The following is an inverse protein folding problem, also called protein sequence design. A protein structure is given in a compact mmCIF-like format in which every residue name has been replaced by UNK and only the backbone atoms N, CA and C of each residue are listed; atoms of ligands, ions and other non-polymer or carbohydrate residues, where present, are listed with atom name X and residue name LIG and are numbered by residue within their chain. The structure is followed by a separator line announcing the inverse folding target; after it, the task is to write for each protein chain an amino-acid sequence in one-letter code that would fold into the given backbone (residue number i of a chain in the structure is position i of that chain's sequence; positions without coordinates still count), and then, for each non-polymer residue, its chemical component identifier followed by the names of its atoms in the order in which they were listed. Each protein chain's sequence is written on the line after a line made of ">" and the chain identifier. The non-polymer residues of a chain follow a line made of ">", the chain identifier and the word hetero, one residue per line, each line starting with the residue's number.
data_IF_921166913097
#
_entry.id   IF_921166913097
#
_cell.length_a   1.000
_cell.length_b   1.000
_cell.length_c   1.000
_cell.angle_alpha   90.00
_cell.angle_beta   90.00
_cell.angle_gamma   90.00
#
_symmetry.space_group_name_H-M   'P 1'
#
loop_
_entity.id
_entity.type
_entity.pdbx_description
1 polymer ?
#
# COMPACT_ATOMS: atom_id res chain seq x y z
N UNK A 1 -12.99 16.98 22.05
CA UNK A 1 -13.07 18.30 21.20
C UNK A 1 -11.69 17.77 19.70
N UNK A 2 -12.85 17.78 18.74
CA UNK A 2 -12.15 17.25 17.56
C UNK A 2 -10.14 17.65 17.36
N UNK A 3 -9.36 16.66 16.95
CA UNK A 3 -8.24 17.18 16.84
C UNK A 3 -8.09 17.42 15.10
N UNK A 4 -9.14 16.96 14.59
CA UNK A 4 -8.73 17.96 12.46
C UNK A 4 -10.51 18.38 12.79
N UNK A 5 -10.68 19.40 11.88
CA UNK A 5 -12.23 19.88 12.00
C UNK A 5 -12.42 20.40 10.65
N UNK A 6 -12.80 19.82 8.81
CA UNK A 6 -13.15 20.22 7.97
C UNK A 6 -14.71 20.90 8.10
N UNK A 7 -14.63 22.05 7.47
CA UNK A 7 -16.05 22.87 7.35
C UNK A 7 -16.15 23.78 5.79
N UNK A 8 -16.59 22.53 4.93
CA UNK A 8 -17.39 22.63 3.63
C UNK A 8 -16.06 23.47 2.87
N UNK A 9 -14.91 22.25 2.76
CA UNK A 9 -14.07 22.36 2.27
C UNK A 9 -14.25 22.19 0.70
N UNK A 10 -13.88 23.52 -0.45
CA UNK A 10 -14.03 22.85 -1.50
C UNK A 10 -12.24 23.94 -2.28
N UNK A 11 -12.28 23.29 -3.02
CA UNK A 11 -10.92 23.30 -3.63
C UNK A 11 -11.34 22.99 -5.23
N UNK A 12 -10.42 24.25 -6.12
CA UNK A 12 -10.03 24.01 -7.82
C UNK A 12 -8.81 24.39 -8.10
N UNK A 13 -8.19 23.60 -8.91
CA UNK A 13 -6.71 24.06 -9.19
C UNK A 13 -6.70 24.93 -10.04
N UNK A 14 -6.03 26.06 -10.38
CA UNK A 14 -5.54 27.26 -11.42
C UNK A 14 -6.63 25.68 -13.13
N UNK A 15 -6.69 26.59 -13.60
CA UNK A 15 -7.31 25.93 -15.07
C UNK A 15 -8.33 24.87 -15.56
N UNK A 16 -8.03 24.39 -14.01
CA UNK A 16 -9.66 23.44 -13.79
C UNK A 16 -10.58 23.53 -14.23
N UNK A 17 -11.67 22.49 -15.01
CA UNK A 17 -12.98 22.87 -15.17
C UNK A 17 -13.80 22.39 -14.04
N UNK A 18 -13.59 21.82 -13.41
CA UNK A 18 -14.12 21.20 -12.06
C UNK A 18 -13.26 21.25 -10.72
N UNK A 19 -14.00 21.15 -9.63
CA UNK A 19 -13.58 21.06 -8.40
C UNK A 19 -12.72 20.11 -8.13
N UNK A 20 -11.66 19.59 -7.36
CA UNK A 20 -10.76 18.40 -6.89
C UNK A 20 -11.04 18.23 -5.65
N UNK A 21 -11.77 19.03 -4.50
CA UNK A 21 -12.91 19.03 -3.88
C UNK A 21 -14.03 19.61 -3.94
N UNK A 22 -14.92 19.30 -3.43
CA UNK A 22 -16.74 19.66 -3.28
C UNK A 22 -17.20 19.42 -1.75
N UNK A 23 -17.49 20.41 -0.99
CA UNK A 23 -18.18 20.33 0.08
C UNK A 23 -17.69 19.51 1.33
N UNK A 24 -16.42 19.41 1.43
CA UNK A 24 -15.84 18.14 2.65
C UNK A 24 -15.78 18.84 3.26
N UNK A 25 -17.24 17.85 4.37
CA UNK A 25 -16.93 18.01 6.01
C UNK A 25 -16.41 16.95 6.72
N UNK A 26 -15.98 16.81 7.92
CA UNK A 26 -14.70 16.02 8.21
C UNK A 26 -14.34 16.36 9.38
N UNK A 27 -15.06 15.72 10.73
CA UNK A 27 -14.34 15.74 12.16
C UNK A 27 -13.69 14.17 12.54
N UNK A 28 -12.16 14.82 13.05
CA UNK A 28 -11.04 13.61 13.36
C UNK A 28 -11.40 13.54 14.71
N UNK A 29 -11.50 12.66 15.79
CA UNK A 29 -11.05 12.47 16.91
C UNK A 29 -9.46 12.44 17.20
N UNK A 30 -8.97 12.98 18.42
CA UNK A 30 -7.67 12.21 18.46
C UNK A 30 -7.27 10.51 18.80
N UNK A 31 -6.22 10.33 18.65
CA UNK A 31 -6.13 8.95 18.77
C UNK A 31 -6.93 7.99 17.30
N UNK A 32 -8.02 8.27 16.57
CA UNK A 32 -8.46 7.72 15.74
C UNK A 32 -7.57 7.60 14.37
N UNK A 33 -8.14 5.99 13.95
CA UNK A 33 -7.30 5.44 12.76
C UNK A 33 -8.29 5.97 11.65
N UNK A 34 -8.10 6.63 10.29
CA UNK A 34 -9.31 6.86 9.33
C UNK A 34 -8.81 6.56 8.00
N UNK A 35 -8.97 5.62 7.30
CA UNK A 35 -9.09 5.47 5.94
C UNK A 35 -9.84 6.16 4.88
N UNK A 36 -9.44 6.82 3.91
CA UNK A 36 -9.98 7.56 2.97
C UNK A 36 -9.58 6.71 1.69
N UNK A 37 -10.75 6.16 0.96
CA UNK A 37 -10.60 5.72 -0.18
C UNK A 37 -11.46 5.67 -1.27
N UNK A 38 -11.48 5.48 -2.07
CA UNK A 38 -11.77 5.83 -3.80
C UNK A 38 -10.79 5.78 -5.22
N UNK A 39 -11.31 6.25 -5.99
CA UNK A 39 -10.55 5.53 -7.45
C UNK A 39 -9.70 6.91 -7.71
N UNK A 40 -8.67 6.27 -8.51
CA UNK A 40 -7.02 7.88 -8.72
C UNK A 40 -8.27 8.97 -9.27
N UNK A 41 -7.24 10.05 -8.58
CA UNK A 41 -8.00 11.30 -9.27
C UNK A 41 -9.37 11.92 -8.56
N UNK A 42 -9.75 11.31 -7.31
CA UNK A 42 -11.22 11.50 -6.96
C UNK A 42 -10.87 12.63 -5.75
N UNK A 43 -9.48 13.06 -5.70
CA UNK A 43 -9.56 14.58 -4.49
C UNK A 43 -8.32 13.79 -3.82
N UNK A 44 -8.41 12.30 -2.88
CA UNK A 44 -7.82 12.19 -1.82
C UNK A 44 -6.42 12.92 -1.67
N UNK A 45 -5.55 12.88 -2.46
CA UNK A 45 -4.52 13.59 -2.20
C UNK A 45 -4.05 15.02 -2.27
N UNK A 46 -5.17 15.32 -2.96
CA UNK A 46 -5.59 16.96 -2.50
C UNK A 46 -5.97 17.24 -1.02
N UNK A 47 -7.04 16.24 -0.67
CA UNK A 47 -7.52 16.95 0.87
C UNK A 47 -6.57 16.44 1.50
N UNK A 48 -5.68 15.30 1.67
CA UNK A 48 -4.50 15.49 2.49
C UNK A 48 -3.65 16.54 2.31
N UNK A 49 -3.12 16.91 1.50
CA UNK A 49 -2.11 17.91 1.19
C UNK A 49 -2.90 19.26 2.08
N UNK A 50 -3.98 19.22 1.54
CA UNK A 50 -5.05 20.85 2.32
C UNK A 50 -4.64 20.91 3.70
N UNK A 51 -4.74 19.35 4.49
CA UNK A 51 -4.80 19.52 6.30
C UNK A 51 -3.30 20.08 6.18
N UNK A 52 -1.82 20.28 5.59
CA UNK A 52 -0.98 20.43 5.77
C UNK A 52 -0.39 21.85 4.72
N UNK A 53 -0.83 22.80 5.34
CA UNK A 53 -0.78 24.42 4.49
C UNK A 53 0.70 24.28 3.69
N UNK A 54 1.94 23.87 4.11
CA UNK A 54 3.52 23.86 3.85
C UNK A 54 3.37 22.71 2.72
N UNK A 55 2.01 22.17 2.06
CA UNK A 55 2.20 20.86 1.29
C UNK A 55 0.78 21.58 0.50
N UNK A 56 -0.06 22.59 0.44
CA UNK A 56 -0.75 22.66 -0.27
C UNK A 56 -0.72 23.66 -0.95
N UNK A 57 -1.22 23.15 -2.19
CA UNK A 57 -1.16 23.46 -4.13
C UNK A 57 -1.85 24.97 -3.88
N UNK A 58 -1.57 25.62 -5.08
CA UNK A 58 -1.93 26.50 -5.42
C UNK A 58 -3.34 26.25 -5.99
N UNK A 59 -4.28 27.34 -5.98
CA UNK A 59 -5.69 26.88 -6.35
C UNK A 59 -6.93 28.08 -5.87
N UNK A 60 -7.96 27.63 -6.27
CA UNK A 60 -9.23 28.40 -5.70
C UNK A 60 -9.52 27.57 -3.89
N UNK A 61 -9.68 28.23 -2.78
CA UNK A 61 -9.76 27.53 -1.62
C UNK A 61 -11.13 28.20 -0.84
N UNK A 62 -12.05 27.48 -0.61
CA UNK A 62 -13.60 28.18 0.68
C UNK A 62 -13.35 27.22 1.20
N UNK A 63 -14.08 27.17 2.60
CA UNK A 63 -14.13 26.65 3.53
C UNK A 63 -13.40 27.14 4.59
N UNK A 64 -13.35 25.95 5.44
CA UNK A 64 -12.32 26.47 6.57
C UNK A 64 -11.68 25.04 7.28
N UNK A 65 -10.38 25.07 7.98
CA UNK A 65 -9.88 23.46 8.22
C UNK A 65 -9.15 23.98 9.76
N UNK A 66 -9.89 23.47 11.17
CA UNK A 66 -9.72 23.60 12.17
C UNK A 66 -8.31 22.18 12.46
N UNK A 67 -7.29 22.66 13.46
CA UNK A 67 -6.56 21.97 14.32
C UNK A 67 -5.95 22.06 15.56
N UNK A 68 -6.44 21.37 16.31
CA UNK A 68 -7.49 21.37 17.86
C UNK A 68 -7.75 22.77 18.11
N UNK A 69 -9.21 23.10 17.58
CA UNK A 69 -9.70 24.38 17.00
C UNK A 69 -9.29 25.68 17.07
N UNK A 70 -8.16 25.52 16.52
CA UNK A 70 -7.18 26.55 15.55
C UNK A 70 -7.35 26.74 14.17
N UNK A 71 -7.21 28.18 13.28
CA UNK A 71 -7.40 27.63 11.84
C UNK A 71 -6.08 26.90 11.40
N UNK A 72 -6.30 25.73 10.43
CA UNK A 72 -4.64 25.49 10.10
C UNK A 72 -3.60 26.49 9.62
N UNK A 73 -4.60 27.56 8.68
CA UNK A 73 -3.46 28.27 8.56
C UNK A 73 -3.26 29.50 9.39
N UNK A 74 -3.38 29.59 10.51
CA UNK A 74 -2.70 30.09 11.52
C UNK A 74 -1.55 29.46 11.94
N UNK A 75 -1.34 28.39 11.85
CA UNK A 75 -0.32 27.45 12.50
C UNK A 75 1.04 27.63 11.78
N UNK A 76 1.88 28.02 12.79
CA UNK A 76 3.50 28.37 12.22
C UNK A 76 3.69 27.51 11.48
N UNK A 77 4.92 27.61 11.02
CA UNK A 77 5.53 26.50 10.28
C UNK A 77 6.16 25.83 10.79
N UNK A 78 6.65 26.06 11.55
CA UNK A 78 7.11 24.83 13.04
C UNK A 78 6.35 24.33 13.59
N UNK A 79 4.81 25.02 14.16
CA UNK A 79 4.18 24.13 14.78
C UNK A 79 3.53 22.97 13.82
N UNK A 80 3.10 23.31 12.22
CA UNK A 80 2.74 22.48 11.05
C UNK A 80 3.38 21.22 10.99
N UNK A 81 5.24 21.21 11.13
CA UNK A 81 6.35 20.67 11.26
C UNK A 81 6.05 19.64 11.95
N UNK A 82 6.02 20.06 13.41
CA UNK A 82 6.51 19.52 14.66
C UNK A 82 5.06 18.46 14.70
N UNK A 83 3.57 19.08 14.74
CA UNK A 83 2.48 18.22 15.09
C UNK A 83 1.72 17.68 14.15
N UNK A 84 2.16 18.24 12.41
CA UNK A 84 1.45 17.34 11.15
C UNK A 84 2.33 16.45 10.67
N UNK A 85 2.64 15.18 10.85
CA UNK A 85 3.43 14.29 10.14
C UNK A 85 3.17 13.73 8.57
N UNK A 86 3.50 13.96 7.50
CA UNK A 86 3.25 13.45 6.28
C UNK A 86 4.31 12.60 5.57
N UNK A 87 3.81 11.50 5.08
CA UNK A 87 4.33 10.63 4.26
C UNK A 87 3.55 10.39 3.05
N UNK A 88 4.68 10.43 2.06
CA UNK A 88 4.72 10.72 0.86
C UNK A 88 4.55 9.38 0.16
N UNK A 89 3.64 9.35 -0.98
CA UNK A 89 3.90 8.07 -1.88
C UNK A 89 5.15 7.55 -2.30
N UNK A 90 6.11 7.85 -2.81
CA UNK A 90 7.04 7.82 -3.16
C UNK A 90 7.82 8.33 -1.93
N UNK A 91 9.19 7.01 -1.69
CA UNK A 91 9.64 7.75 -0.63
C UNK A 91 10.96 8.58 -1.55
N UNK A 92 11.43 8.37 -2.38
CA UNK A 92 12.63 9.05 -3.26
C UNK A 92 12.25 10.67 -2.98
N UNK A 93 11.15 11.17 -3.10
CA UNK A 93 10.79 12.58 -3.10
C UNK A 93 10.97 13.15 -1.83
N UNK A 94 11.16 12.09 -0.70
CA UNK A 94 10.59 12.65 0.51
C UNK A 94 12.21 12.93 1.33
N UNK A 95 13.33 11.71 1.01
CA UNK A 95 13.98 11.51 1.49
C UNK A 95 15.02 12.58 1.07
N UNK A 96 15.91 12.72 2.29
CA UNK A 96 16.75 14.01 1.78
C UNK A 96 18.51 13.92 1.73
N UNK A 97 18.63 12.75 2.98
CA UNK A 97 20.01 12.67 3.27
C UNK A 97 20.55 11.42 2.80
N UNK A 98 21.71 11.13 2.51
CA UNK A 98 22.67 10.07 2.18
C UNK A 98 22.23 8.68 3.28
N UNK A 99 22.23 9.23 4.34
CA UNK A 99 22.78 7.39 5.37
C UNK A 99 21.14 7.83 6.63
N UNK A 100 20.65 6.25 7.07
CA UNK A 100 19.71 6.08 7.66
C UNK A 100 19.32 7.39 8.65
N UNK A 101 20.69 7.38 9.17
CA UNK A 101 20.51 7.79 10.82
C UNK A 101 20.59 9.02 10.62
N UNK A 102 21.28 9.91 9.82
CA UNK A 102 20.99 11.38 9.26
C UNK A 102 19.23 11.73 8.70
N UNK A 103 18.86 10.60 7.94
CA UNK A 103 17.31 10.81 8.12
C UNK A 103 16.73 11.04 9.20
N UNK A 104 16.87 9.92 10.21
CA UNK A 104 15.90 10.26 11.73
C UNK A 104 16.23 11.69 12.34
N UNK A 105 17.57 12.02 12.20
CA UNK A 105 17.91 13.29 12.42
C UNK A 105 17.56 14.42 12.39
N UNK A 106 17.03 14.64 10.71
CA UNK A 106 17.06 15.81 9.99
C UNK A 106 15.85 16.00 10.64
N UNK A 107 14.59 15.54 10.73
CA UNK A 107 13.40 16.68 11.76
C UNK A 107 13.33 17.07 12.65
N UNK A 108 14.30 16.42 13.09
CA UNK A 108 14.64 17.49 15.08
C UNK A 108 15.68 17.78 14.85
N UNK A 109 15.93 18.52 13.72
CA UNK A 109 17.52 19.08 13.73
C UNK A 109 17.23 20.25 13.22
N UNK A 110 16.39 20.38 12.16
CA UNK A 110 15.18 21.35 11.63
C UNK A 110 14.27 22.14 12.66
N UNK A 111 13.99 21.80 13.50
CA UNK A 111 13.19 21.58 15.24
C UNK A 111 14.13 22.15 16.17
N UNK A 112 15.46 22.56 15.75
CA UNK A 112 16.19 22.79 16.74
C UNK A 112 16.07 21.95 18.27
N UNK A 113 16.42 20.56 18.43
CA UNK A 113 15.78 19.42 19.34
C UNK A 113 17.30 20.02 19.79
N UNK A 114 17.94 19.55 21.44
CA UNK A 114 18.67 19.67 21.79
C UNK A 114 19.35 17.98 21.77
N UNK A 115 20.44 18.40 21.54
CA UNK A 115 21.83 16.62 20.97
C UNK A 115 21.27 15.67 22.04
N UNK A 116 20.84 15.69 23.43
CA UNK A 116 20.63 14.28 23.96
C UNK A 116 19.21 13.83 23.94
N UNK A 117 18.26 15.20 23.79
CA UNK A 117 16.92 14.23 23.32
C UNK A 117 16.73 13.70 22.46
N UNK A 118 17.38 14.41 21.32
CA UNK A 118 17.49 14.04 19.80
C UNK A 118 18.10 12.32 19.41
N UNK A 119 19.07 11.98 20.48
CA UNK A 119 19.94 10.95 20.86
C UNK A 119 18.95 9.65 21.05
N UNK A 120 18.07 10.19 22.06
CA UNK A 120 17.15 9.60 22.96
C UNK A 120 16.20 9.06 21.95
N UNK A 121 15.63 9.71 21.33
CA UNK A 121 14.20 9.36 20.49
C UNK A 121 14.58 8.94 19.19
N UNK A 122 16.03 8.91 18.84
CA UNK A 122 16.38 8.56 17.55
C UNK A 122 16.73 6.91 17.75
N UNK A 123 17.33 6.59 18.68
CA UNK A 123 17.39 5.36 19.67
C UNK A 123 16.07 4.53 20.15
N UNK A 124 15.21 5.63 20.42
CA UNK A 124 13.74 4.31 20.77
C UNK A 124 13.27 4.25 19.48
N UNK A 125 12.92 4.99 18.69
CA UNK A 125 12.35 5.02 17.31
C UNK A 125 13.02 4.27 16.31
N UNK A 126 14.48 3.81 16.01
CA UNK A 126 15.79 2.98 15.91
C UNK A 126 14.95 1.46 15.80
N UNK A 127 14.56 1.66 17.86
CA UNK A 127 14.39 0.02 18.41
C UNK A 127 13.01 -0.15 18.26
N UNK A 128 12.26 0.71 17.85
CA UNK A 128 10.39 0.70 17.51
C UNK A 128 10.44 0.18 16.05
N UNK A 129 11.02 0.29 14.94
CA UNK A 129 10.57 0.36 13.78
C UNK A 129 11.50 -0.70 13.53
N UNK A 130 12.71 -1.52 13.97
CA UNK A 130 13.87 -2.65 13.49
C UNK A 130 14.79 -1.96 13.31
N UNK A 131 15.14 -0.97 13.23
CA UNK A 131 16.26 -0.13 11.87
C UNK A 131 17.66 -0.58 12.74
N UNK A 132 17.40 -1.00 13.73
CA UNK A 132 18.92 -1.55 14.58
C UNK A 132 20.12 -1.64 12.95
N UNK A 133 19.91 -2.78 11.98
CA UNK A 133 20.74 -3.49 11.34
C UNK A 133 20.99 -2.72 10.45
N UNK A 134 20.82 -1.87 9.81
CA UNK A 134 20.92 -0.72 8.49
C UNK A 134 20.45 0.23 8.94
N UNK A 135 21.22 0.66 10.26
CA UNK A 135 21.12 2.34 10.87
C UNK A 135 22.25 3.00 10.66
N UNK A 136 23.21 2.08 10.07
CA UNK A 136 24.47 2.93 9.53
C UNK A 136 24.55 3.01 8.37
N UNK A 137 23.64 2.50 7.12
CA UNK A 137 23.15 2.29 5.79
C UNK A 137 23.43 3.40 5.08
N UNK A 138 23.97 3.52 3.83
CA UNK A 138 23.82 4.37 3.29
C UNK A 138 22.11 4.20 2.65
N UNK A 139 21.48 5.12 2.20
CA UNK A 139 20.13 5.00 1.75
C UNK A 139 20.07 4.15 0.72
N UNK A 140 20.92 4.42 -0.35
CA UNK A 140 21.03 4.38 -1.58
C UNK A 140 20.64 2.40 -1.48
N UNK A 141 21.19 1.86 -0.71
CA UNK A 141 21.69 0.24 -0.68
C UNK A 141 19.66 -0.13 -0.07
N UNK A 142 18.97 0.28 0.61
CA UNK A 142 17.95 0.09 1.08
C UNK A 142 16.90 -0.10 0.12
N UNK A 143 15.94 -1.17 0.14
CA UNK A 143 15.07 -1.52 -0.36
C UNK A 143 13.90 -1.21 -0.80
N UNK A 144 13.17 -0.68 -1.52
CA UNK A 144 11.85 0.26 -1.62
C UNK A 144 10.88 0.40 0.12
N UNK A 145 10.73 -0.80 0.61
CA UNK A 145 10.05 -0.99 1.58
C UNK A 145 10.58 -0.62 3.35
N UNK A 146 11.57 -0.80 2.88
CA UNK A 146 12.96 -0.38 3.92
C UNK A 146 12.66 1.26 3.36
N UNK A 147 13.15 1.85 2.63
CA UNK A 147 13.09 3.62 2.39
C UNK A 147 11.48 3.83 3.00
N UNK A 148 10.22 2.71 2.67
CA UNK A 148 8.68 3.31 2.84
C UNK A 148 8.99 3.57 4.32
N UNK A 149 9.48 2.53 5.07
CA UNK A 149 9.65 2.59 6.60
C UNK A 149 10.44 3.72 7.30
N UNK A 150 11.63 3.76 6.52
CA UNK A 150 12.20 5.49 6.76
C UNK A 150 11.60 6.70 6.56
N UNK A 151 10.76 6.45 5.78
CA UNK A 151 10.01 8.02 5.80
C UNK A 151 9.20 7.92 6.80
N UNK A 152 8.23 6.84 7.31
CA UNK A 152 7.41 6.68 7.88
C UNK A 152 7.99 6.87 10.04
N UNK A 153 9.47 6.89 9.78
CA UNK A 153 10.66 6.51 11.26
C UNK A 153 10.73 8.01 11.07
N UNK A 154 11.17 8.04 10.43
CA UNK A 154 11.68 10.08 10.05
C UNK A 154 10.42 11.11 10.35
N UNK A 155 9.46 10.49 10.45
CA UNK A 155 8.34 11.62 10.35
C UNK A 155 7.88 11.37 11.51
N UNK A 156 7.94 10.33 12.66
CA UNK A 156 7.12 9.43 13.50
C UNK A 156 8.41 10.34 14.81
N UNK A 157 9.49 10.14 14.45
CA UNK A 157 10.50 10.43 15.62
C UNK A 157 10.27 11.96 16.29
N UNK A 158 9.31 12.94 15.11
CA UNK A 158 8.85 13.87 15.58
C UNK A 158 8.26 13.90 16.78
N UNK A 159 7.29 12.96 16.97
CA UNK A 159 5.89 12.56 18.10
C UNK A 159 4.63 13.42 17.07
N UNK A 160 4.79 13.64 16.20
CA UNK A 160 3.44 14.14 15.28
C UNK A 160 2.08 14.11 15.99
N UNK A 161 0.96 14.50 16.37
CA UNK A 161 -0.71 14.42 16.72
C UNK A 161 -1.16 13.71 15.51
N UNK A 162 -1.08 14.50 14.46
CA UNK A 162 -1.69 13.68 13.45
C UNK A 162 -0.55 13.11 12.26
N UNK A 163 -0.84 12.22 11.89
CA UNK A 163 -0.36 11.78 10.70
C UNK A 163 -0.97 11.20 9.65
N UNK A 164 -1.03 12.00 8.17
CA UNK A 164 -1.41 12.32 6.80
C UNK A 164 -0.16 11.17 6.02
N UNK A 165 -0.85 10.71 5.58
CA UNK A 165 -0.20 9.16 4.87
C UNK A 165 -0.88 9.09 3.10
N UNK A 166 -0.08 9.24 2.09
CA UNK A 166 -0.94 9.36 1.06
C UNK A 166 -0.21 8.59 -0.17
N UNK A 167 -1.18 7.07 0.00
CA UNK A 167 -0.81 5.71 -0.71
C UNK A 167 0.78 5.47 -0.70
N UNK A 168 0.80 5.33 0.82
CA UNK A 168 2.52 4.74 1.17
C UNK A 168 2.97 3.33 0.95
N UNK A 169 1.87 2.54 0.39
CA UNK A 169 2.13 0.87 0.35
C UNK A 169 1.98 0.48 -1.19
N UNK A 170 1.58 1.85 -2.25
CA UNK A 170 1.64 1.52 -3.49
C UNK A 170 2.85 1.32 -4.63
N UNK A 171 4.20 1.17 -3.91
CA UNK A 171 5.37 0.52 -4.35
C UNK A 171 5.44 -0.63 -3.69
N UNK A 172 4.85 -0.95 -2.53
CA UNK A 172 5.39 -1.85 -1.67
C UNK A 172 4.97 -3.47 -2.48
N UNK A 173 5.69 -4.94 -2.03
CA UNK A 173 5.08 -5.92 -2.08
C UNK A 173 3.92 -6.60 -1.16
N UNK A 174 3.26 -7.17 -1.39
CA UNK A 174 2.06 -7.59 -0.38
C UNK A 174 2.94 -7.83 1.00
N UNK A 175 3.96 -8.22 1.29
CA UNK A 175 4.73 -8.98 2.77
C UNK A 175 5.09 -7.49 3.17
N UNK A 176 5.47 -6.12 2.26
CA UNK A 176 6.37 -5.04 3.19
C UNK A 176 5.09 -4.21 3.31
N UNK A 177 3.75 -4.32 2.66
CA UNK A 177 2.50 -3.59 2.98
C UNK A 177 1.94 -3.99 4.00
N UNK A 178 1.92 -5.52 4.52
CA UNK A 178 1.41 -5.88 5.90
C UNK A 178 2.44 -5.17 6.66
N UNK A 179 3.59 -5.66 6.72
CA UNK A 179 4.91 -4.91 8.15
C UNK A 179 4.42 -3.66 7.87
N UNK A 180 4.45 -3.05 6.75
CA UNK A 180 3.85 -1.01 7.09
C UNK A 180 2.52 -1.25 8.07
N UNK A 181 1.28 -1.67 7.50
CA UNK A 181 0.03 -1.50 8.03
C UNK A 181 0.47 -1.66 9.84
N UNK A 182 0.92 -3.24 9.98
CA UNK A 182 1.25 -3.65 11.54
C UNK A 182 2.08 -2.38 12.34
N UNK A 183 3.09 -1.76 11.56
CA UNK A 183 4.25 -0.80 11.94
C UNK A 183 3.21 0.39 12.42
N UNK A 184 2.29 0.57 11.28
CA UNK A 184 1.19 2.04 11.61
C UNK A 184 0.25 1.86 12.55
N UNK A 185 -0.54 0.55 12.85
CA UNK A 185 -1.55 0.23 14.17
C UNK A 185 -0.63 0.48 15.28
N UNK A 186 0.48 -0.19 15.48
CA UNK A 186 1.32 0.13 16.74
C UNK A 186 1.65 1.66 16.65
N UNK A 187 2.10 2.46 15.92
CA UNK A 187 1.93 3.83 15.83
C UNK A 187 0.86 4.31 16.95
N UNK A 188 -0.54 4.21 16.08
CA UNK A 188 -1.97 4.73 16.70
C UNK A 188 -2.05 4.11 17.81
N UNK A 189 -2.01 2.56 18.09
CA UNK A 189 -2.14 1.96 19.74
C UNK A 189 -1.17 2.59 20.43
N UNK A 190 0.28 2.23 20.53
CA UNK A 190 0.89 2.39 21.58
C UNK A 190 1.52 3.87 21.94
N UNK A 191 1.75 4.75 20.52
CA UNK A 191 2.26 6.91 20.72
C UNK A 191 1.04 7.16 21.03
N UNK A 192 -0.70 6.89 20.47
CA UNK A 192 -1.92 7.04 20.80
C UNK A 192 -1.63 8.43 19.15
N UNK A 193 -1.08 8.22 18.38
CA UNK A 193 -1.06 9.11 17.19
C UNK A 193 -2.59 8.96 16.51
N UNK A 194 -2.89 10.16 16.18
CA UNK A 194 -4.09 9.91 15.02
C UNK A 194 -3.92 10.15 13.41
N UNK A 195 -4.41 8.66 12.91
CA UNK A 195 -3.79 8.72 11.49
C UNK A 195 -4.89 8.69 9.99
N UNK A 196 -4.90 9.30 9.57
CA UNK A 196 -5.17 9.42 8.25
C UNK A 196 -4.53 8.93 7.45
N UNK A 197 -5.11 7.40 6.45
CA UNK A 197 -4.59 6.80 5.55
C UNK A 197 -5.12 6.92 4.06
N UNK A 198 -4.93 7.09 3.21
CA UNK A 198 -5.29 7.31 1.62
C UNK A 198 -4.53 5.67 0.92
N UNK A 199 -5.64 4.62 0.85
CA UNK A 199 -5.12 3.49 0.27
C UNK A 199 -5.98 3.06 -0.50
N UNK A 200 -5.31 1.78 -1.63
CA UNK A 200 -6.49 1.21 -2.45
C UNK A 200 -6.51 -0.06 -2.46
N UNK A 201 -5.36 -0.71 -1.01
CA UNK A 201 -5.48 -1.94 -0.76
C UNK A 201 -5.96 -1.98 0.11
N UNK A 202 -7.44 -2.41 0.48
CA UNK A 202 -8.44 -2.54 1.72
C UNK A 202 -8.34 -4.07 2.21
N UNK A 203 -7.73 -5.03 2.00
CA UNK A 203 -7.73 -6.10 2.32
C UNK A 203 -7.01 -6.51 4.13
N UNK A 204 -5.93 -5.68 4.04
CA UNK A 204 -4.94 -5.67 5.44
C UNK A 204 -5.54 -4.82 6.58
N UNK A 205 -6.03 -3.37 5.84
CA UNK A 205 -5.86 -2.35 6.42
C UNK A 205 -7.21 -2.48 7.30
N UNK A 206 -8.30 -2.57 6.29
CA UNK A 206 -10.20 -2.50 6.65
C UNK A 206 -10.46 -2.71 8.37
N UNK A 207 -9.29 -3.99 8.60
CA UNK A 207 -9.66 -4.50 9.86
C UNK A 207 -8.95 -3.53 11.43
N UNK A 208 -8.46 -2.88 10.64
CA UNK A 208 -7.38 -2.31 11.52
C UNK A 208 -7.41 -0.55 11.83
N UNK A 209 -8.60 0.01 11.03
CA UNK A 209 -9.19 1.58 11.26
C UNK A 209 -10.19 1.70 11.85
N UNK A 210 -10.61 2.70 12.61
CA UNK A 210 -11.76 3.09 13.32
C UNK A 210 -13.00 3.30 12.13
N UNK A 211 -12.31 3.72 11.24
CA UNK A 211 -13.19 4.58 10.24
C UNK A 211 -12.88 4.74 8.86
N UNK A 212 -13.92 4.40 7.91
CA UNK A 212 -14.06 4.39 6.16
C UNK A 212 -14.94 5.56 5.96
N UNK A 213 -14.30 6.42 5.28
CA UNK A 213 -14.59 7.37 4.38
C UNK A 213 -14.27 6.98 2.73
N UNK A 214 -14.90 7.21 1.95
CA UNK A 214 -15.51 6.69 0.48
C UNK A 214 -15.22 8.15 -0.06
N UNK A 215 -14.69 7.92 -0.66
CA UNK A 215 -14.46 9.83 -1.86
C UNK A 215 -14.55 9.17 -3.41
N UNK A 216 -15.56 10.00 -3.96
CA UNK A 216 -16.02 9.65 -5.15
C UNK A 216 -15.62 11.52 -5.86
N UNK A 217 -15.48 11.82 -7.19
CA UNK A 217 -15.56 12.98 -7.79
C UNK A 217 -15.20 14.22 -6.87
N UNK A 218 -14.09 14.39 -5.72
CA UNK A 218 -14.27 15.37 -4.97
C UNK A 218 -15.14 15.45 -3.99
N UNK A 219 -16.21 14.85 -3.41
CA UNK A 219 -17.00 14.35 -2.78
C UNK A 219 -17.03 13.59 -1.73
N UNK A 220 -17.19 13.55 -0.45
CA UNK A 220 -17.82 12.32 0.19
C UNK A 220 -18.94 11.09 0.09
N UNK A 221 -18.78 10.58 -0.50
CA UNK A 221 -19.68 9.18 -0.55
C UNK A 221 -20.56 8.70 0.52
N UNK A 222 -19.50 8.48 1.45
CA UNK A 222 -20.02 7.20 2.24
C UNK A 222 -19.41 7.53 3.56
N UNK A 223 -19.24 7.58 4.96
CA UNK A 223 -18.60 7.55 6.18
C UNK A 223 -18.95 6.94 6.93
N UNK A 224 -18.28 5.64 7.02
CA UNK A 224 -19.17 4.84 7.99
C UNK A 224 -17.76 3.93 9.12
N UNK A 225 -18.21 2.92 10.00
CA UNK A 225 -17.53 2.20 10.35
C UNK A 225 -17.03 0.99 9.55
N UNK A 226 -16.00 -0.15 9.70
CA UNK A 226 -15.53 -0.91 8.49
C UNK A 226 -16.64 -1.63 8.45
N UNK A 227 -17.21 -2.05 9.89
CA UNK A 227 -18.03 -3.06 9.74
C UNK A 227 -19.54 -2.79 8.93
N UNK A 228 -20.14 -1.90 8.69
CA UNK A 228 -21.05 -1.29 8.38
C UNK A 228 -21.25 -0.68 6.94
N UNK A 229 -19.93 -1.08 6.19
CA UNK A 229 -19.59 -0.51 4.65
C UNK A 229 -20.35 -0.91 4.11
N UNK A 230 -20.45 -3.05 4.27
CA UNK A 230 -21.55 -3.22 3.41
C UNK A 230 -22.59 -2.44 3.03
N UNK A 231 -23.31 -2.23 4.16
CA UNK A 231 -24.60 -1.79 3.83
C UNK A 231 -24.61 -0.34 3.74
N UNK A 232 -23.60 0.31 4.06
CA UNK A 232 -23.48 1.52 3.41
C UNK A 232 -23.42 2.04 1.74
N UNK A 233 -22.26 1.12 1.23
CA UNK A 233 -22.28 0.64 -0.36
C UNK A 233 -23.32 -0.44 -1.20
N UNK A 234 -24.25 -0.09 -0.66
CA UNK A 234 -25.36 -1.25 -0.86
C UNK A 234 -26.13 -0.39 -2.19
N UNK A 235 -25.81 -1.47 -3.18
CA UNK A 235 -26.45 -1.01 -4.64
C UNK A 235 -25.54 -0.14 -5.27
N UNK A 236 -24.00 0.23 -4.49
CA UNK A 236 -22.91 1.02 -5.66
C UNK A 236 -21.82 -0.44 -5.52
N UNK A 237 -21.68 -0.62 -6.96
CA UNK A 237 -20.80 -1.68 -7.32
C UNK A 237 -19.28 -1.76 -7.48
N UNK A 238 -19.04 -0.25 -7.98
CA UNK A 238 -17.83 0.23 -7.96
C UNK A 238 -17.23 -0.03 -6.40
N UNK A 239 -17.90 0.80 -5.61
CA UNK A 239 -16.91 0.97 -4.16
C UNK A 239 -17.52 -0.50 -3.69
N UNK A 240 -18.43 -1.34 -3.93
CA UNK A 240 -18.83 -2.84 -3.24
C UNK A 240 -17.65 -3.63 -3.95
N UNK A 241 -17.07 -3.63 -5.12
CA UNK A 241 -16.07 -4.76 -5.47
C UNK A 241 -14.35 -4.24 -5.22
N UNK A 242 -14.48 -3.09 -4.36
CA UNK A 242 -13.18 -2.78 -3.86
C UNK A 242 -12.89 -3.32 -2.38
N UNK A 243 -14.38 -3.94 -1.63
CA UNK A 243 -14.88 -4.07 -0.02
C UNK A 243 -13.51 -5.55 -0.11
N UNK A 244 -13.26 -5.65 1.33
CA UNK A 244 -12.23 -7.07 1.26
C UNK A 244 -13.04 -8.08 1.38
N UNK A 245 -12.56 -9.16 1.04
CA UNK A 245 -12.95 -10.35 0.76
C UNK A 245 -14.23 -10.98 1.62
N UNK A 246 -13.65 -10.92 2.91
CA UNK A 246 -14.31 -11.21 4.00
C UNK A 246 -15.78 -10.57 4.06
N UNK A 247 -15.72 -8.81 3.77
CA UNK A 247 -16.97 -8.23 3.56
C UNK A 247 -17.93 -8.61 2.87
N UNK A 248 -17.37 -8.76 1.64
CA UNK A 248 -18.66 -9.21 0.15
C UNK A 248 -18.72 -10.52 0.07
N UNK A 249 -18.09 -11.78 0.88
CA UNK A 249 -18.97 -13.30 1.00
C UNK A 249 -19.88 -12.73 2.13
N UNK A 250 -19.69 -11.94 2.72
CA UNK A 250 -21.23 -12.09 4.18
C UNK A 250 -22.09 -11.57 3.41
N UNK A 251 -21.84 -10.08 2.59
CA UNK A 251 -22.81 -9.87 1.99
C UNK A 251 -23.71 -10.37 0.73
N UNK A 252 -22.87 -11.24 -0.20
CA UNK A 252 -23.60 -11.75 -0.84
C UNK A 252 -24.24 -13.30 -0.61
N UNK A 253 -24.13 -13.44 1.21
CA UNK A 253 -24.27 -14.69 1.56
C UNK A 253 -25.88 -14.29 2.48
N UNK A 254 -26.04 -13.32 2.06
CA UNK A 254 -27.57 -12.97 2.96
C UNK A 254 -28.17 -11.88 1.65
N UNK A 255 -29.83 -12.76 2.01
CA UNK A 255 -31.00 -12.28 1.15
C UNK A 255 -31.00 -10.92 0.60
N UNK A 256 -31.70 -10.61 -0.12
CA UNK A 256 -31.78 -9.07 -0.29
C UNK A 256 -33.03 -8.48 0.58
N UNK A 257 -32.89 -7.54 1.29
CA UNK A 257 -33.73 -6.98 2.50
C UNK A 257 -32.83 -7.54 3.47
N UNK A 258 -31.95 -8.17 3.56
CA UNK A 258 -31.07 -8.28 5.00
C UNK A 258 -30.14 -7.74 5.46
N UNK A 259 -30.55 -7.18 6.87
CA UNK A 259 -29.06 -5.82 7.68
C UNK A 259 -27.74 -6.85 6.95
N UNK A 260 -26.87 -6.25 6.35
CA UNK A 260 -25.74 -5.92 6.06
C UNK A 260 -24.63 -5.64 7.31
N UNK A 261 -25.13 -4.92 8.61
CA UNK A 261 -24.60 -4.04 9.37
C UNK A 261 -24.08 -5.25 10.11
N UNK A 262 -22.37 -4.98 11.08
CA UNK A 262 -21.83 -6.01 11.96
C UNK A 262 -20.86 -6.98 10.58
N UNK A 263 -20.62 -6.43 9.70
CA UNK A 263 -20.13 -7.88 8.56
C UNK A 263 -18.56 -7.93 9.15
N UNK A 264 -18.09 -9.53 8.77
CA UNK A 264 -16.93 -9.90 9.84
C UNK A 264 -15.77 -9.29 9.15
N UNK A 265 -14.57 -8.54 9.73
CA UNK A 265 -13.42 -7.93 8.55
C UNK A 265 -12.60 -8.81 8.43
N UNK A 266 -12.32 -9.92 9.26
CA UNK A 266 -11.03 -10.79 8.99
C UNK A 266 -11.20 -11.84 8.90
N UNK A 267 -10.65 -12.78 8.09
CA UNK A 267 -10.86 -14.02 7.46
C UNK A 267 -11.15 -14.98 8.78
N UNK A 268 -10.75 -14.82 9.34
CA UNK A 268 -11.68 -16.48 10.33
C UNK A 268 -12.80 -15.56 10.81
N UNK A 269 -13.22 -14.91 11.38
CA UNK A 269 -14.49 -14.09 11.59
C UNK A 269 -15.34 -14.53 10.43
N UNK A 270 -15.32 -14.66 9.12
CA UNK A 270 -15.88 -14.59 7.99
C UNK A 270 -15.92 -15.97 7.76
N UNK A 271 -14.71 -16.94 8.23
CA UNK A 271 -15.04 -18.24 8.29
C UNK A 271 -15.87 -18.65 9.26
N UNK A 272 -15.98 -18.51 10.72
CA UNK A 272 -16.60 -18.37 11.61
C UNK A 272 -18.35 -18.30 11.68
N UNK A 273 -18.61 -17.32 10.60
CA UNK A 273 -19.57 -16.44 10.50
C UNK A 273 -20.26 -18.15 8.95
N UNK A 274 -19.17 -18.11 8.14
CA UNK A 274 -20.32 -19.44 7.05
C UNK A 274 -20.45 -20.63 7.78
N UNK A 275 -19.57 -21.06 9.11
CA UNK A 275 -19.90 -22.27 9.29
C UNK A 275 -20.79 -22.42 10.19
N UNK A 276 -21.31 -21.57 10.92
CA UNK A 276 -21.85 -21.13 11.68
C UNK A 276 -23.69 -21.22 11.04
N UNK A 277 -23.42 -20.42 9.82
CA UNK A 277 -24.46 -20.61 9.41
C UNK A 277 -25.10 -21.26 7.98
N UNK A 278 -24.04 -21.80 7.42
CA UNK A 278 -24.12 -22.92 6.74
C UNK A 278 -23.72 -24.07 6.44
N UNK A 279 -24.85 -25.31 6.10
CA UNK A 279 -23.90 -26.35 6.24
C UNK A 279 -23.35 -26.66 5.31
N UNK A 280 -22.25 -27.17 5.17
CA UNK A 280 -21.18 -28.46 3.99
C UNK A 280 -22.25 -28.83 3.51
N UNK A 281 -22.48 -29.47 2.53
CA UNK A 281 -23.40 -30.34 2.06
C UNK A 281 -22.18 -31.41 1.09
N UNK A 282 -21.27 -32.25 1.55
CA UNK A 282 -19.90 -33.39 1.41
C UNK A 282 -20.20 -33.90 0.11
N UNK A 283 -21.75 -34.23 -0.55
CA UNK A 283 -22.09 -34.55 -1.45
C UNK A 283 -21.47 -33.85 -3.21
N UNK A 284 -22.28 -32.67 -2.60
CA UNK A 284 -21.58 -31.33 -4.00
C UNK A 284 -20.32 -30.95 -3.89
N UNK A 285 -19.16 -31.13 -3.12
CA UNK A 285 -17.89 -30.45 -2.79
C UNK A 285 -17.00 -31.77 -3.44
N UNK A 286 -17.73 -33.19 -3.75
CA UNK A 286 -16.74 -34.03 -4.28
C UNK A 286 -17.03 -33.70 -5.71
N UNK A 287 -18.30 -33.53 -6.30
CA UNK A 287 -18.83 -33.33 -7.64
C UNK A 287 -18.36 -31.99 -7.92
N UNK A 288 -18.11 -30.99 -7.41
CA UNK A 288 -17.19 -29.87 -7.88
C UNK A 288 -15.99 -30.10 -8.10
N UNK A 289 -15.38 -30.47 -6.97
CA UNK A 289 -13.90 -30.63 -7.24
C UNK A 289 -13.06 -31.56 -8.40
N UNK A 290 -14.03 -32.69 -8.65
CA UNK A 290 -13.66 -33.79 -9.67
C UNK A 290 -13.92 -32.74 -10.73
N UNK A 291 -15.09 -31.86 -11.20
CA UNK A 291 -15.09 -30.82 -11.87
C UNK A 291 -14.48 -30.47 -12.53
N UNK A 292 -13.75 -29.24 -11.33
CA UNK A 292 -13.00 -28.24 -11.39
C UNK A 292 -11.56 -28.85 -11.78
N UNK A 293 -11.14 -30.58 -11.55
CA UNK A 293 -10.33 -31.02 -11.96
C UNK A 293 -10.28 -31.35 -13.07
N UNK A 294 -11.36 -31.98 -13.60
CA UNK A 294 -11.93 -32.39 -14.53
C UNK A 294 -11.93 -31.66 -15.71
N UNK A 295 -11.87 -30.21 -15.82
CA UNK A 295 -11.96 -29.56 -16.52
C UNK A 295 -10.34 -28.55 -16.68
N UNK A 296 -10.17 -28.38 -15.17
CA UNK A 296 -8.41 -28.30 -15.12
C UNK A 296 -7.58 -29.33 -16.06
N UNK A 297 -7.35 -30.00 -15.95
CA UNK A 297 -7.08 -31.83 -16.33
C UNK A 297 -7.44 -31.59 -18.23
N UNK A 298 -8.86 -31.52 -18.55
CA UNK A 298 -9.12 -31.65 -19.92
C UNK A 298 -8.92 -30.26 -20.57
N UNK A 299 -8.57 -29.24 -20.29
CA UNK A 299 -7.90 -28.14 -20.48
C UNK A 299 -6.00 -27.80 -20.49
N UNK A 300 -5.70 -28.57 -20.01
CA UNK A 300 -4.35 -28.70 -19.71
C UNK A 300 -3.80 -30.13 -20.24
N UNK A 301 -4.44 -31.10 -20.87
CA UNK A 301 -4.25 -31.98 -21.80
C UNK A 301 -4.64 -31.63 -23.14
N UNK A 302 -5.81 -30.67 -23.25
CA UNK A 302 -6.00 -30.89 -24.62
C UNK A 302 -4.74 -29.84 -25.63
N UNK A 303 -4.36 -29.21 -24.66
CA UNK A 303 -3.19 -27.58 -25.10
C UNK A 303 -1.83 -28.37 -24.79
N UNK A 304 -1.62 -28.81 -24.38
CA UNK A 304 0.16 -29.68 -23.71
C UNK A 304 0.43 -30.46 -25.02
N UNK A 305 -0.68 -31.37 -25.86
CA UNK A 305 0.33 -32.09 -26.81
C UNK A 305 0.74 -31.73 -28.04
N UNK A 306 1.05 -30.57 -28.25
CA UNK A 306 2.20 -30.19 -29.31
C UNK A 306 2.70 -28.38 -29.27
N UNK A 307 2.59 -27.91 -28.19
CA UNK A 307 3.07 -26.10 -27.81
C UNK A 307 4.73 -26.16 -27.80
N UNK A 308 5.05 -25.45 -29.02
CA UNK A 308 6.97 -25.38 -28.94
C UNK A 308 7.63 -24.34 -28.03
N UNK A 309 8.15 -24.85 -27.41
CA UNK A 309 8.92 -24.50 -26.23
C UNK A 309 9.55 -23.11 -27.17
N UNK A 310 9.34 -21.56 -26.93
CA UNK A 310 9.52 -20.45 -27.01
C UNK A 310 10.61 -20.10 -26.83
N UNK A 311 11.02 -20.26 -25.47
CA UNK A 311 12.11 -19.55 -24.32
C UNK A 311 12.32 -20.73 -23.19
N UNK A 312 13.47 -21.11 -23.16
CA UNK A 312 14.05 -21.80 -22.14
C UNK A 312 15.44 -21.38 -21.22
N UNK A 313 14.87 -21.39 -20.17
CA UNK A 313 16.53 -21.21 -19.08
C UNK A 313 16.77 -22.30 -18.60
N UNK A 314 17.97 -22.28 -18.41
CA UNK A 314 17.95 -23.83 -17.71
C UNK A 314 19.27 -23.00 -16.71
N UNK A 315 19.30 -23.64 -15.56
CA UNK A 315 20.57 -23.44 -14.37
C UNK A 315 21.10 -21.85 -14.96
N UNK A 316 19.84 -20.68 -14.90
CA UNK A 316 20.64 -19.39 -15.07
C UNK A 316 21.11 -18.91 -13.74
N UNK A 317 22.46 -18.52 -13.73
CA UNK A 317 23.06 -18.01 -12.54
C UNK A 317 23.36 -16.18 -13.26
N UNK A 318 23.25 -14.89 -12.31
CA UNK A 318 23.20 -13.45 -12.55
C UNK A 318 23.51 -13.31 -11.47
N UNK A 319 24.49 -12.08 -11.16
CA UNK A 319 24.76 -10.93 -10.65
C UNK A 319 25.38 -9.87 -11.31
N UNK A 320 24.75 -8.51 -10.73
CA UNK A 320 25.26 -7.03 -11.78
C UNK A 320 26.97 -6.74 -11.92
N UNK A 321 27.31 -7.13 -10.51
CA UNK A 321 28.81 -6.94 -10.54
C UNK A 321 29.83 -8.69 -9.74
N UNK A 322 31.31 -8.65 -10.62
CA UNK A 322 31.56 -9.68 -10.20
C UNK A 322 31.95 -9.97 -8.01
N UNK A 323 31.81 -9.09 -7.45
CA UNK A 323 31.75 -9.40 -5.88
C UNK A 323 30.20 -9.41 -5.52
N UNK A 324 29.18 -8.92 -6.37
CA UNK A 324 28.25 -8.73 -6.03
C UNK A 324 27.34 -10.25 -5.24
N UNK A 325 26.33 -9.92 -4.85
CA UNK A 325 25.48 -11.61 -4.20
C UNK A 325 24.41 -11.89 -5.58
N UNK A 326 24.53 -13.38 -5.91
CA UNK A 326 23.73 -13.54 -7.09
C UNK A 326 21.89 -13.20 -6.91
N UNK A 327 21.84 -12.48 -8.12
CA UNK A 327 19.76 -12.13 -8.42
C UNK A 327 19.41 -13.31 -8.74
N UNK A 328 20.27 -14.20 -9.83
CA UNK A 328 19.64 -15.37 -10.10
C UNK A 328 20.59 -16.63 -9.76
N UNK A 329 19.97 -17.83 -8.90
CA UNK A 329 20.49 -18.92 -8.17
C UNK A 329 19.98 -19.72 -9.09
N UNK A 330 20.21 -20.27 -9.92
CA UNK A 330 20.35 -21.77 -10.91
C UNK A 330 18.79 -21.74 -11.35
N UNK A 331 18.06 -20.74 -12.01
CA UNK A 331 16.82 -20.42 -12.49
C UNK A 331 16.12 -21.72 -13.51
N UNK A 332 15.28 -22.33 -13.38
CA UNK A 332 14.60 -22.99 -14.55
C UNK A 332 13.65 -22.77 -14.38
N UNK A 333 13.01 -22.58 -15.96
CA UNK A 333 11.82 -22.43 -16.60
C UNK A 333 11.66 -22.45 -18.01
N UNK A 334 10.56 -22.54 -18.63
CA UNK A 334 9.83 -22.67 -19.66
C UNK A 334 8.76 -21.86 -19.92
N UNK A 335 8.57 -21.28 -21.18
CA UNK A 335 7.50 -20.49 -21.74
C UNK A 335 6.68 -21.14 -23.20
N UNK A 336 6.07 -21.45 -23.35
CA UNK A 336 5.74 -22.02 -24.51
C UNK A 336 4.55 -20.90 -25.51
N UNK A 337 4.90 -20.98 -26.92
CA UNK A 337 4.18 -21.32 -27.65
C UNK A 337 2.39 -20.29 -27.38
N UNK A 338 1.93 -18.90 -27.12
CA UNK A 338 0.65 -18.41 -26.86
C UNK A 338 -0.04 -18.87 -25.20
N UNK A 339 1.34 -18.91 -24.12
CA UNK A 339 0.98 -19.08 -23.22
C UNK A 339 1.66 -17.90 -22.45
N UNK A 340 0.66 -17.45 -21.48
CA UNK A 340 0.88 -16.41 -20.11
C UNK A 340 1.14 -17.00 -19.10
N UNK A 341 2.56 -16.67 -18.77
CA UNK A 341 3.22 -16.95 -17.75
C UNK A 341 3.91 -15.60 -16.83
N UNK A 342 3.44 -16.18 -15.62
CA UNK A 342 3.40 -15.22 -14.51
C UNK A 342 4.57 -15.24 -13.41
N UNK A 343 5.55 -14.31 -13.81
CA UNK A 343 6.26 -14.32 -12.45
C UNK A 343 6.26 -13.52 -11.43
N UNK A 344 5.88 -14.44 -9.73
CA UNK A 344 5.56 -13.43 -8.86
C UNK A 344 6.55 -14.04 -7.94
N UNK A 345 6.58 -12.70 -7.10
CA UNK A 345 7.85 -12.53 -6.05
C UNK A 345 8.05 -11.27 -5.10
N UNK A 346 8.40 -11.10 -3.83
CA UNK A 346 8.87 -10.04 -3.33
C UNK A 346 9.71 -8.91 -4.14
N UNK A 347 9.26 -7.76 -3.77
CA UNK A 347 10.68 -6.75 -4.35
C UNK A 347 11.96 -7.66 -3.94
N UNK A 348 13.03 -6.98 -5.12
CA UNK A 348 14.28 -7.72 -4.85
C UNK A 348 14.63 -9.01 -5.03
N UNK A 349 13.28 -10.04 -5.41
CA UNK A 349 13.87 -11.24 -5.72
C UNK A 349 13.75 -11.75 -6.93
N UNK A 350 14.56 -10.79 -7.77
CA UNK A 350 15.17 -10.55 -9.30
C UNK A 350 13.86 -10.54 -10.50
N UNK A 351 12.73 -10.48 -10.05
CA UNK A 351 11.91 -10.78 -11.10
C UNK A 351 12.21 -9.99 -12.35
N UNK A 352 12.49 -8.57 -12.55
CA UNK A 352 12.95 -7.62 -13.59
C UNK A 352 14.40 -8.54 -14.11
N UNK A 353 15.13 -8.64 -13.56
CA UNK A 353 16.08 -9.37 -13.87
C UNK A 353 15.89 -10.84 -14.63
N UNK A 354 15.42 -12.03 -14.08
CA UNK A 354 14.81 -12.91 -14.76
C UNK A 354 14.30 -12.36 -16.34
N UNK A 355 13.21 -11.41 -16.05
CA UNK A 355 12.92 -11.02 -17.63
C UNK A 355 13.76 -10.42 -18.17
N UNK A 356 14.59 -9.90 -17.91
CA UNK A 356 16.04 -9.37 -19.03
C UNK A 356 16.59 -10.51 -19.10
N UNK A 357 17.25 -11.42 -18.41
CA UNK A 357 17.61 -12.49 -18.96
C UNK A 357 17.57 -13.49 -19.88
N UNK A 358 15.82 -13.53 -19.97
CA UNK A 358 15.13 -14.24 -20.64
C UNK A 358 15.20 -13.39 -21.63
N UNK A 359 15.03 -12.39 -22.04
CA UNK A 359 14.67 -11.27 -23.15
C UNK A 359 16.22 -11.66 -23.79
N UNK A 360 17.20 -11.58 -23.18
CA UNK A 360 18.37 -11.61 -23.80
C UNK A 360 19.00 -10.27 -23.37
N UNK A 361 19.02 -9.57 -22.67
CA UNK A 361 19.14 -8.61 -22.22
C UNK A 361 20.31 -8.38 -21.07
N UNK A 362 20.34 -9.19 -20.38
CA UNK A 362 21.54 -9.78 -19.66
C UNK A 362 21.55 -11.12 -19.75
N UNK A 363 23.20 -11.61 -20.05
CA UNK A 363 23.76 -12.54 -20.07
C UNK A 363 24.02 -13.60 -18.97
N UNK A 364 23.70 -14.58 -18.45
CA UNK A 364 24.11 -14.95 -17.01
C UNK A 364 25.21 -16.03 -17.64
N UNK A 365 26.02 -15.51 -16.32
CA UNK A 365 27.28 -15.74 -16.12
C UNK A 365 27.86 -17.63 -16.28
N UNK A 366 26.85 -18.02 -15.86
CA UNK A 366 26.35 -19.79 -15.78
C UNK A 366 25.12 -19.81 -16.21
N UNK A 367 25.02 -20.99 -17.36
CA UNK A 367 23.58 -21.88 -17.87
C UNK A 367 23.38 -21.32 -18.64
N UNK A 368 22.01 -21.36 -19.41
CA UNK A 368 21.49 -21.49 -20.84
C UNK A 368 20.44 -20.82 -20.93
N UNK A 369 20.03 -19.54 -21.89
CA UNK A 369 18.74 -19.24 -22.20
C UNK A 369 18.53 -19.22 -24.01
N UNK A 370 17.80 -20.27 -23.95
CA UNK A 370 17.36 -20.41 -25.24
C UNK A 370 16.17 -19.80 -25.97
N UNK A 371 16.23 -19.70 -27.44
CA UNK A 371 14.95 -19.38 -27.92
C UNK A 371 14.25 -19.64 -29.05
N UNK A 372 13.43 -20.59 -28.95
CA UNK A 372 13.04 -21.58 -30.22
C UNK A 372 14.19 -22.49 -30.32
N UNK A 373 14.74 -23.06 -29.15
CA UNK A 373 16.04 -24.25 -29.10
C UNK A 373 17.37 -23.55 -29.81
N UNK A 374 17.22 -22.37 -29.87
CA UNK A 374 18.69 -21.64 -30.57
C UNK A 374 19.32 -21.03 -29.34
N UNK A 375 20.41 -20.67 -28.86
CA UNK A 375 21.28 -20.02 -27.76
C UNK A 375 20.60 -18.63 -28.25
N UNK A 376 19.95 -17.53 -27.01
CA UNK A 376 19.53 -16.18 -27.27
C UNK A 376 20.68 -15.38 -27.73
N UNK A 377 21.76 -16.16 -27.39
CA UNK A 377 23.55 -14.87 -28.35
C UNK A 377 23.21 -14.52 -29.54
N UNK A 378 22.48 -15.76 -30.10
CA UNK A 378 22.73 -16.02 -31.90
C UNK A 378 21.59 -14.89 -32.49
N UNK A 379 20.27 -14.28 -31.51
CA UNK A 379 19.68 -13.39 -31.63
C UNK A 379 20.25 -11.65 -31.43
N UNK A 380 21.33 -11.57 -31.08
CA UNK A 380 21.75 -9.96 -30.50
C UNK A 380 22.48 -9.72 -32.05
N UNK A 381 22.12 -8.48 -32.10
CA UNK A 381 23.30 -7.79 -32.95
C UNK A 381 23.83 -6.83 -32.21
N UNK A 382 25.40 -6.77 -32.56
CA UNK A 382 26.04 -5.55 -31.70
C UNK A 382 25.86 -4.27 -31.83
#
# INVERSE_FOLDING_TARGET
>A
MALLEIKNLNFTYPEAAQPALSGINLEIQPGEFVLICGASGCGKSTLLRQCKPALSQHGEKSGAIYFNGKAIEELSFREQSEKIGFVMQDPEMQIVTDKVRHELAFGLESLGTNNRKMRVRIAEMASFFGIRDWFDSPVSALSGGQKQLLCLAAVTVMQPQLLLLDEPTSQLDPIAAGEFFNTLKRINSELGTTVIITEHRLENLFPMVDRVVFMRSGSFFSNCSPADAAEKLRGDDEFFSVLPSSVRIFAKTRQNGQNLRGAPLEVRSARDYLLNNFSLDPCRHKASENQIRASAKAESSKNRKNTETVISVREAWFRYEKDSKDILCGMNFDVHAGELTCIVGGNGAGKTTALLTAAGVFSPYRGKVKYRGKPISTFRKD
#
